data_IF_631093880348
#
_entry.id   IF_631093880348
#
_cell.length_a   1.000
_cell.length_b   1.000
_cell.length_c   1.000
_cell.angle_alpha   90.00
_cell.angle_beta   90.00
_cell.angle_gamma   90.00
#
_symmetry.space_group_name_H-M   'P 1'
#
loop_
_entity.id
_entity.type
_entity.pdbx_description
1 polymer ?
#
# COMPACT_ATOMS: atom_id res chain seq x y z
N UNK A 1 14.57 -16.31 -51.13
CA UNK A 1 14.69 -17.61 -50.08
C UNK A 1 15.29 -17.18 -49.00
N UNK A 2 16.06 -15.70 -49.08
CA UNK A 2 16.95 -15.29 -47.62
C UNK A 2 16.26 -14.51 -46.89
N UNK A 3 15.28 -14.04 -46.95
CA UNK A 3 14.33 -13.19 -46.02
C UNK A 3 13.87 -13.70 -44.58
N UNK A 4 13.61 -15.56 -44.62
CA UNK A 4 12.92 -16.20 -43.63
C UNK A 4 14.21 -16.61 -42.59
N UNK A 5 15.53 -16.28 -42.59
CA UNK A 5 16.32 -17.50 -41.61
C UNK A 5 16.51 -16.53 -40.81
N UNK A 6 16.61 -14.67 -40.68
CA UNK A 6 17.10 -13.92 -39.96
C UNK A 6 15.60 -13.65 -38.77
N UNK A 7 14.57 -14.10 -39.62
CA UNK A 7 13.51 -13.91 -38.12
C UNK A 7 13.17 -14.41 -36.89
N UNK A 8 13.85 -15.77 -37.72
CA UNK A 8 13.69 -17.07 -36.28
C UNK A 8 14.64 -16.20 -35.03
N UNK A 9 15.60 -16.05 -35.12
CA UNK A 9 16.76 -15.46 -34.42
C UNK A 9 16.31 -13.92 -33.45
N UNK A 10 15.66 -13.21 -34.25
CA UNK A 10 15.28 -11.81 -33.72
C UNK A 10 13.63 -12.20 -33.04
N UNK A 11 13.33 -12.90 -33.48
CA UNK A 11 12.14 -13.01 -32.27
C UNK A 11 12.19 -14.00 -31.27
N UNK A 12 13.41 -15.00 -31.35
CA UNK A 12 13.77 -15.96 -29.93
C UNK A 12 14.46 -14.95 -29.21
N UNK A 13 15.22 -14.13 -29.85
CA UNK A 13 15.94 -12.93 -28.54
C UNK A 13 14.90 -12.31 -28.10
N UNK A 14 13.84 -11.36 -28.45
CA UNK A 14 13.17 -10.89 -28.45
C UNK A 14 12.03 -11.37 -26.97
N UNK A 15 11.94 -12.95 -27.95
CA UNK A 15 11.22 -13.57 -26.67
C UNK A 15 11.83 -14.00 -25.12
N UNK A 16 13.84 -14.40 -25.73
CA UNK A 16 13.67 -14.38 -24.45
C UNK A 16 14.39 -12.68 -23.41
N UNK A 17 14.57 -11.87 -24.18
CA UNK A 17 14.41 -10.73 -23.20
C UNK A 17 13.75 -10.35 -22.53
N UNK A 18 11.86 -10.41 -23.54
CA UNK A 18 11.04 -10.21 -22.50
C UNK A 18 10.75 -11.47 -21.43
N UNK A 19 11.05 -12.65 -21.46
CA UNK A 19 10.73 -13.61 -20.35
C UNK A 19 12.09 -13.00 -19.24
N UNK A 20 13.17 -12.61 -19.39
CA UNK A 20 14.16 -12.26 -18.77
C UNK A 20 13.72 -10.72 -17.97
N UNK A 21 13.04 -9.91 -18.21
CA UNK A 21 12.76 -9.02 -18.16
C UNK A 21 11.34 -8.73 -17.00
N UNK A 22 10.06 -9.96 -17.87
CA UNK A 22 8.81 -10.47 -16.55
C UNK A 22 9.86 -11.04 -15.35
N UNK A 23 10.56 -12.21 -15.79
CA UNK A 23 11.49 -12.88 -14.38
C UNK A 23 11.65 -11.67 -13.52
N UNK A 24 12.36 -10.38 -13.73
CA UNK A 24 13.12 -9.47 -12.90
C UNK A 24 11.86 -8.96 -12.00
N UNK A 25 10.87 -8.90 -12.54
CA UNK A 25 9.88 -7.93 -12.51
C UNK A 25 8.75 -8.92 -11.11
N UNK A 26 8.71 -10.09 -11.72
CA UNK A 26 8.30 -11.31 -10.50
C UNK A 26 9.12 -11.02 -9.26
N UNK A 27 10.56 -11.21 -8.91
CA UNK A 27 11.33 -11.38 -8.09
C UNK A 27 11.20 -10.28 -7.03
N UNK A 28 11.08 -9.62 -7.77
CA UNK A 28 11.36 -8.05 -6.93
C UNK A 28 10.04 -7.99 -6.06
N UNK A 29 8.97 -8.42 -6.63
CA UNK A 29 7.06 -8.49 -5.80
C UNK A 29 7.30 -9.53 -4.89
N UNK A 30 8.13 -10.73 -5.03
CA UNK A 30 8.16 -11.58 -4.35
C UNK A 30 9.21 -11.28 -3.18
N UNK A 31 10.43 -10.93 -3.18
CA UNK A 31 11.12 -10.22 -2.43
C UNK A 31 10.41 -9.35 -1.38
N UNK A 32 9.62 -8.38 -1.55
CA UNK A 32 8.50 -7.77 -0.98
C UNK A 32 7.86 -7.95 -0.17
N UNK A 33 6.71 -9.40 -0.68
CA UNK A 33 5.99 -10.05 -0.17
C UNK A 33 6.62 -10.67 0.72
N UNK A 34 7.52 -11.24 0.86
CA UNK A 34 8.57 -12.12 2.16
C UNK A 34 9.00 -10.95 3.24
N UNK A 35 9.20 -9.78 3.23
CA UNK A 35 9.79 -9.04 3.78
C UNK A 35 8.52 -8.59 4.68
N UNK A 36 7.31 -8.79 4.09
CA UNK A 36 5.80 -8.05 5.22
C UNK A 36 5.81 -9.12 5.85
N UNK A 37 5.72 -10.47 5.08
CA UNK A 37 5.28 -11.60 6.19
C UNK A 37 6.43 -11.70 7.62
N UNK A 38 7.57 -11.66 7.47
CA UNK A 38 8.47 -11.20 9.01
C UNK A 38 8.12 -10.38 9.82
N UNK A 39 7.83 -9.11 8.90
CA UNK A 39 7.57 -7.68 10.47
C UNK A 39 5.96 -7.62 10.63
N UNK A 40 5.51 -8.80 10.18
CA UNK A 40 3.90 -8.50 10.84
C UNK A 40 3.95 -9.26 11.93
N UNK A 41 4.87 -10.02 12.01
CA UNK A 41 4.77 -10.10 13.47
C UNK A 41 4.68 -9.87 14.81
N UNK A 42 5.82 -8.88 14.70
CA UNK A 42 6.19 -8.51 15.97
C UNK A 42 5.74 -6.67 16.54
N UNK A 43 4.35 -6.13 15.47
CA UNK A 43 4.21 -4.87 16.39
C UNK A 43 2.92 -5.08 16.94
N UNK A 44 2.87 -4.25 18.17
CA UNK A 44 2.71 -4.01 19.32
C UNK A 44 0.80 -4.07 19.21
N UNK A 45 0.03 -4.56 19.65
CA UNK A 45 -1.04 -4.99 20.30
C UNK A 45 -1.69 -3.56 21.14
N UNK A 46 -1.49 -2.90 21.40
CA UNK A 46 -1.52 -1.67 22.40
C UNK A 46 -1.54 -0.10 22.00
N UNK A 47 -1.35 0.26 20.63
CA UNK A 47 -0.93 1.82 19.89
C UNK A 47 -2.46 1.96 19.78
N UNK A 48 -2.85 3.10 20.77
CA UNK A 48 -3.86 3.87 20.15
C UNK A 48 -3.82 5.03 19.13
N UNK A 49 -4.63 5.35 18.09
CA UNK A 49 -4.89 6.24 17.25
C UNK A 49 -5.73 7.06 17.73
N UNK A 50 -5.90 8.52 17.56
CA UNK A 50 -6.85 9.21 18.07
C UNK A 50 -6.65 10.05 16.32
N UNK A 51 -8.05 10.15 15.74
CA UNK A 51 -8.30 10.65 14.67
C UNK A 51 -9.05 11.73 14.60
N UNK A 52 -8.61 12.67 14.43
CA UNK A 52 -9.27 14.00 15.28
C UNK A 52 -10.13 14.68 13.71
N UNK A 53 -11.12 15.28 14.03
CA UNK A 53 -12.10 16.05 12.74
C UNK A 53 -11.74 17.08 13.22
N UNK A 54 -12.41 18.57 11.99
CA UNK A 54 -12.44 20.17 12.45
C UNK A 54 -13.80 20.04 13.33
N UNK A 55 -14.89 19.16 13.23
CA UNK A 55 -15.91 19.27 14.12
C UNK A 55 -15.25 18.48 15.42
N UNK A 56 -15.26 19.59 16.39
CA UNK A 56 -14.67 19.46 17.99
C UNK A 56 -15.63 18.04 18.45
N UNK A 57 -16.66 17.22 18.05
CA UNK A 57 -17.49 16.69 18.87
C UNK A 57 -17.24 15.21 18.17
N UNK A 58 -16.55 15.18 16.91
CA UNK A 58 -16.39 13.77 16.35
C UNK A 58 -15.01 13.37 16.08
N UNK A 59 -14.65 12.58 17.05
CA UNK A 59 -13.30 11.71 16.55
C UNK A 59 -13.50 10.39 16.79
N UNK A 60 -12.21 9.93 16.19
CA UNK A 60 -12.28 8.56 15.61
C UNK A 60 -10.88 7.95 16.69
N UNK A 61 -10.90 7.34 18.03
CA UNK A 61 -9.74 6.32 18.83
C UNK A 61 -10.10 5.26 18.31
N UNK A 62 -9.37 4.44 17.75
CA UNK A 62 -8.77 2.91 17.48
C UNK A 62 -8.36 2.43 17.44
N UNK A 63 -7.69 0.91 18.28
CA UNK A 63 -6.32 0.51 18.32
C UNK A 63 -5.28 0.35 16.57
N UNK A 64 -4.05 0.98 16.45
CA UNK A 64 -3.16 1.53 15.40
C UNK A 64 -3.50 -0.22 14.92
N UNK A 65 -3.46 -1.41 14.99
CA UNK A 65 -3.53 -2.80 14.53
C UNK A 65 -5.00 -2.85 13.86
N UNK A 66 -5.79 -2.23 14.41
CA UNK A 66 -7.29 -2.34 13.60
C UNK A 66 -7.84 -1.37 12.76
N UNK A 67 -6.63 -0.03 12.57
CA UNK A 67 -7.07 0.83 11.11
C UNK A 67 -6.25 -0.14 9.83
N UNK A 68 -6.66 0.23 8.70
CA UNK A 68 -6.83 -0.38 7.60
C UNK A 68 -5.90 0.61 6.48
N UNK A 69 -6.32 1.67 6.35
CA UNK A 69 -6.43 2.86 5.73
C UNK A 69 -7.32 3.66 5.87
N UNK A 70 -6.87 5.13 5.07
CA UNK A 70 -7.49 6.32 5.60
C UNK A 70 -7.40 6.73 3.66
N UNK A 71 -8.21 7.73 3.21
CA UNK A 71 -8.91 8.16 1.71
C UNK A 71 -9.25 9.17 1.88
N UNK A 72 -9.39 9.96 1.02
CA UNK A 72 -9.79 11.57 1.00
C UNK A 72 -10.87 11.39 0.03
N UNK A 73 -11.85 12.09 0.67
CA UNK A 73 -13.23 12.24 -0.07
C UNK A 73 -13.72 13.43 0.20
N UNK A 74 -13.52 14.32 -1.20
CA UNK A 74 -13.33 15.81 -0.99
C UNK A 74 -13.00 16.69 0.22
N UNK A 75 -13.76 17.38 0.83
CA UNK A 75 -13.85 18.02 1.75
C UNK A 75 -13.63 16.62 3.50
N UNK A 76 -13.36 15.70 3.27
CA UNK A 76 -13.57 14.52 4.29
C UNK A 76 -12.38 13.68 4.51
N UNK A 77 -11.86 12.83 5.09
CA UNK A 77 -11.63 11.61 4.96
C UNK A 77 -12.56 10.75 5.37
N UNK A 78 -12.56 9.47 4.94
CA UNK A 78 -13.27 8.53 5.38
C UNK A 78 -11.90 7.11 5.67
N UNK A 79 -12.36 6.46 6.84
CA UNK A 79 -11.51 6.14 7.77
C UNK A 79 -12.04 4.50 7.61
N UNK A 80 -11.30 3.69 6.67
CA UNK A 80 -11.77 2.18 7.04
C UNK A 80 -10.54 1.40 8.58
N UNK A 81 -11.30 0.48 8.90
CA UNK A 81 -10.91 -0.23 9.86
C UNK A 81 -11.61 -1.19 10.45
N UNK A 82 -10.81 -2.54 11.00
CA UNK A 82 -11.45 -3.69 11.22
C UNK A 82 -12.23 -3.44 12.85
N UNK A 83 -13.02 -3.92 12.66
CA UNK A 83 -14.02 -3.87 14.66
C UNK A 83 -14.94 -5.35 14.38
N UNK A 84 -14.45 -6.29 15.76
CA UNK A 84 -15.11 -7.36 15.64
C UNK A 84 -14.84 -8.42 14.30
N UNK A 85 -14.30 -7.64 13.50
CA UNK A 85 -13.64 -9.26 12.16
C UNK A 85 -14.60 -8.58 11.21
N UNK A 86 -15.32 -7.16 11.10
CA UNK A 86 -16.02 -6.81 9.96
C UNK A 86 -15.37 -5.53 9.61
N UNK A 87 -15.09 -5.07 8.67
CA UNK A 87 -14.51 -3.64 7.92
C UNK A 87 -15.74 -3.02 8.29
N UNK A 88 -15.52 -1.86 8.45
CA UNK A 88 -15.75 -0.34 9.12
C UNK A 88 -15.78 0.58 8.58
N UNK A 89 -16.13 1.68 8.35
CA UNK A 89 -15.79 2.71 8.08
C UNK A 89 -16.45 3.98 8.65
N UNK A 90 -15.71 5.04 8.54
CA UNK A 90 -16.32 6.49 9.71
C UNK A 90 -15.91 7.47 8.66
N UNK A 91 -16.62 8.66 8.06
CA UNK A 91 -16.36 9.93 7.58
C UNK A 91 -15.84 10.75 8.23
N UNK A 92 -14.91 11.50 8.72
CA UNK A 92 -14.58 12.71 9.25
C UNK A 92 -14.04 13.53 8.73
N UNK A 93 -14.83 15.36 8.56
CA UNK A 93 -13.97 16.31 8.33
C UNK A 93 -12.67 16.77 8.54
N UNK A 94 -12.08 16.23 7.68
CA UNK A 94 -10.07 16.52 8.04
C UNK A 94 -9.41 15.75 6.51
N UNK A 95 -8.26 16.73 7.01
CA UNK A 95 -7.30 16.51 5.83
C UNK A 95 -6.73 15.21 5.79
N UNK A 96 -5.87 14.48 4.96
CA UNK A 96 -4.41 13.15 4.94
C UNK A 96 -3.35 14.24 5.73
N UNK A 97 -3.51 15.56 5.28
CA UNK A 97 -1.95 15.89 5.79
C UNK A 97 -2.37 16.38 7.16
N UNK A 98 -3.58 16.84 7.51
CA UNK A 98 -3.61 16.74 8.95
C UNK A 98 -3.54 15.70 9.82
N UNK A 99 -3.72 14.59 9.53
CA UNK A 99 -3.63 13.26 10.27
C UNK A 99 -2.03 12.72 10.25
N UNK A 100 -1.30 13.60 9.12
CA UNK A 100 0.40 13.07 9.29
C UNK A 100 0.63 14.01 10.07
N UNK A 101 0.07 15.26 10.13
CA UNK A 101 0.83 16.65 11.80
C UNK A 101 0.41 16.59 12.92
N UNK A 102 -1.00 15.34 12.94
CA UNK A 102 -1.51 15.15 14.48
C UNK A 102 -0.46 13.53 14.92
N UNK A 103 -0.14 13.23 14.00
CA UNK A 103 0.22 11.54 14.38
C UNK A 103 2.00 11.47 13.86
N UNK A 104 2.55 12.36 13.86
CA UNK A 104 4.32 12.14 13.42
C UNK A 104 4.84 11.13 14.08
N UNK A 105 4.45 10.40 15.52
CA UNK A 105 5.23 9.35 15.86
C UNK A 105 4.53 7.87 15.63
N UNK A 106 3.92 7.97 14.82
CA UNK A 106 3.19 6.85 14.13
C UNK A 106 3.67 6.35 12.96
N UNK A 107 4.72 6.17 12.94
CA UNK A 107 5.25 5.34 11.26
C UNK A 107 5.22 4.39 11.02
N UNK A 108 4.02 3.72 11.18
CA UNK A 108 3.27 2.48 10.41
C UNK A 108 2.22 3.47 9.74
N UNK A 109 1.79 5.12 9.86
CA UNK A 109 0.95 5.28 9.08
C UNK A 109 2.07 6.07 7.65
N UNK A 110 1.72 5.67 6.47
CA UNK A 110 2.52 5.93 4.89
C UNK A 110 1.33 6.54 4.04
N UNK A 111 1.83 7.54 3.99
CA UNK A 111 0.90 7.76 2.55
C UNK A 111 1.54 7.78 1.61
N UNK A 112 0.74 6.72 0.66
CA UNK A 112 1.38 6.05 -0.63
C UNK A 112 0.47 6.57 -1.75
N UNK A 113 -0.26 7.31 -1.45
CA UNK A 113 -1.00 8.07 -2.83
C UNK A 113 -0.91 9.74 -2.36
N UNK A 114 -1.62 10.28 -3.39
CA UNK A 114 -2.37 11.83 -3.11
C UNK A 114 -3.47 11.63 -2.16
N UNK A 115 -4.37 10.51 -2.34
CA UNK A 115 -5.84 10.49 -2.16
C UNK A 115 -5.82 9.42 -0.17
N UNK A 116 -4.60 8.79 -0.61
CA UNK A 116 -4.60 6.91 0.42
C UNK A 116 -2.77 7.36 1.51
N UNK A 117 -3.89 7.14 2.84
CA UNK A 117 -3.06 6.81 4.07
C UNK A 117 -3.05 5.53 4.36
N UNK A 118 -1.93 4.73 4.36
CA UNK A 118 -2.28 2.84 4.90
C UNK A 118 -1.56 2.38 5.59
N UNK A 119 -2.09 1.69 6.60
CA UNK A 119 -1.42 1.28 7.90
C UNK A 119 -0.41 -0.21 7.16
N UNK A 120 0.94 0.30 7.26
CA UNK A 120 2.01 -1.01 6.97
C UNK A 120 1.57 -1.84 7.55
N UNK A 121 1.56 -1.83 8.92
CA UNK A 121 1.09 -3.39 9.67
C UNK A 121 0.36 -4.33 8.92
N UNK A 122 -1.34 -3.77 8.53
CA UNK A 122 -2.71 -4.01 7.11
C UNK A 122 -2.10 -5.02 6.12
N UNK A 123 -0.87 -4.39 5.89
CA UNK A 123 -0.63 -5.35 3.98
C UNK A 123 -0.26 -6.36 4.41
N UNK A 124 -0.84 -7.06 3.11
CA UNK A 124 -0.65 -8.21 3.08
C UNK A 124 0.05 -8.78 1.81
N UNK A 125 0.11 -7.72 0.78
CA UNK A 125 0.74 -7.73 0.03
C UNK A 125 0.91 -6.89 -1.28
N UNK A 126 2.27 -6.82 -2.17
CA UNK A 126 2.32 -5.92 -2.64
C UNK A 126 2.82 -6.85 -4.15
N UNK A 127 1.92 -5.83 -5.32
CA UNK A 127 1.26 -6.52 -7.01
C UNK A 127 1.87 -5.06 -7.74
N UNK A 128 2.31 -5.43 -9.08
CA UNK A 128 2.98 -4.49 -9.64
C UNK A 128 4.07 -4.36 -9.93
N UNK A 129 4.85 -2.42 -10.54
CA UNK A 129 6.06 -2.93 -11.09
C UNK A 129 6.52 -1.60 -10.59
N UNK A 130 7.67 -1.29 -10.93
CA UNK A 130 8.23 0.31 -11.00
C UNK A 130 7.53 1.70 -11.60
N UNK A 131 6.60 0.65 -12.69
CA UNK A 131 5.66 1.89 -13.54
C UNK A 131 4.44 1.94 -12.59
N UNK A 132 4.31 0.89 -11.80
CA UNK A 132 2.86 1.30 -10.60
C UNK A 132 2.65 0.50 -10.06
N UNK A 133 2.63 0.46 -8.50
CA UNK A 133 2.77 -0.84 -7.46
C UNK A 133 1.63 -0.36 -6.89
N UNK A 134 0.79 -1.40 -6.44
CA UNK A 134 -0.62 -1.79 -5.78
C UNK A 134 -0.69 -2.02 -4.51
N UNK A 135 -0.95 -2.25 -3.24
CA UNK A 135 -0.95 -2.67 -1.97
C UNK A 135 -2.39 -3.44 -1.56
N UNK A 136 -1.81 -4.74 -1.30
CA UNK A 136 -3.73 -5.56 -0.81
C UNK A 136 -3.56 -5.70 0.70
N UNK A 137 -4.39 -4.80 1.05
CA UNK A 137 -4.38 -4.96 2.30
C UNK A 137 -5.38 -6.28 2.97
N UNK A 138 -4.66 -7.01 4.41
CA UNK A 138 -5.84 -7.79 4.99
C UNK A 138 -6.67 -7.26 4.98
N UNK A 139 -8.11 -8.24 5.35
CA UNK A 139 -9.82 -7.88 5.69
C UNK A 139 -9.97 -6.67 4.52
N UNK A 140 -9.76 -6.75 3.59
CA UNK A 140 -9.37 -5.53 2.14
C UNK A 140 -9.87 -6.04 0.59
N UNK A 141 -10.97 -6.69 0.32
CA UNK A 141 -10.79 -6.85 -1.14
C UNK A 141 -10.33 -5.78 -2.34
N UNK A 142 -10.13 -4.86 -2.13
CA UNK A 142 -9.60 -3.98 -3.22
C UNK A 142 -7.93 -3.65 -3.01
N UNK A 143 -7.55 -3.24 -4.24
CA UNK A 143 -6.11 -3.05 -3.92
C UNK A 143 -6.09 -1.06 -4.09
N UNK A 144 -5.12 -0.91 -3.15
CA UNK A 144 -4.87 0.09 -3.16
C UNK A 144 -3.53 1.17 -3.90
N UNK A 145 -3.76 2.00 -5.19
CA UNK A 145 -2.67 2.57 -5.66
C UNK A 145 -1.83 3.25 -4.81
N UNK A 146 -0.61 2.87 -5.21
CA UNK A 146 0.59 3.47 -5.15
C UNK A 146 0.98 4.55 -6.47
N UNK A 147 1.28 6.05 -5.63
CA UNK A 147 1.61 7.06 -6.80
C UNK A 147 3.14 6.75 -6.75
N UNK A 148 3.83 7.13 -7.93
CA UNK A 148 5.31 6.48 -8.50
C UNK A 148 6.34 7.49 -7.68
N UNK A 149 5.43 8.78 -7.00
CA UNK A 149 6.33 9.54 -6.03
C UNK A 149 7.26 8.56 -5.19
N UNK A 150 6.04 7.51 -4.33
CA UNK A 150 6.76 6.44 -3.36
C UNK A 150 7.19 5.30 -3.33
N UNK A 151 7.36 4.96 -5.28
CA UNK A 151 7.69 3.66 -5.19
C UNK A 151 9.21 3.04 -4.82
N UNK A 152 10.31 3.76 -4.15
CA UNK A 152 11.08 4.16 -3.50
C UNK A 152 10.89 3.62 -2.15
N UNK A 153 10.26 4.43 -1.39
CA UNK A 153 9.45 4.32 0.18
C UNK A 153 9.03 2.69 0.12
N UNK A 154 8.04 2.21 -0.63
CA UNK A 154 7.55 1.02 -0.46
C UNK A 154 8.86 0.05 -0.86
N UNK A 155 9.12 0.16 -1.85
CA UNK A 155 11.12 -1.00 -1.56
C UNK A 155 11.54 -0.87 -0.10
N UNK A 156 11.52 0.52 0.26
CA UNK A 156 12.45 0.64 1.98
C UNK A 156 11.61 -0.43 3.00
N UNK A 157 10.14 0.09 3.41
CA UNK A 157 9.02 -0.49 3.99
C UNK A 157 9.34 -1.62 4.23
N UNK A 158 9.45 -2.48 3.01
CA UNK A 158 9.51 -4.51 2.53
C UNK A 158 11.47 -4.51 2.07
N UNK A 159 12.00 -3.81 2.95
CA UNK A 159 13.49 -4.51 2.77
C UNK A 159 13.57 -4.44 4.62
#
# INVERSE_FOLDING_TARGET
MILSINIIPVTLFVLIHYNLTLRKRLRTTLQINNSIQSKSQDSDKGQIVVLNSDNKNDSLALSLHSLLFITSVDNYIDVFYVDNGITKHKLLRYSLSGIELDNPTITELFRCHKSYIVNKVNIDSVTGNAAGYKLKLKDYAECIPVSRKWNNQIKEICT
#
